data_IF_027592336213
#
_entry.id   IF_027592336213
#
_cell.length_a   1.000
_cell.length_b   1.000
_cell.length_c   1.000
_cell.angle_alpha   90.00
_cell.angle_beta   90.00
_cell.angle_gamma   90.00
#
_symmetry.space_group_name_H-M   'P 1'
#
loop_
_entity.id
_entity.type
_entity.pdbx_description
1 polymer ?
#
# COMPACT_ATOMS: atom_id res chain seq x y z
N UNK A 1 -46.76 16.77 5.65
CA UNK A 1 -47.36 15.55 4.72
C UNK A 1 -45.55 16.22 3.01
N UNK A 2 -45.34 14.77 3.27
CA UNK A 2 -43.97 14.91 1.90
C UNK A 2 -42.82 14.83 2.55
N UNK A 3 -41.88 13.72 2.20
CA UNK A 3 -40.47 13.29 2.12
C UNK A 3 -40.32 12.27 3.03
N UNK A 4 -40.41 10.51 3.32
CA UNK A 4 -39.74 10.60 2.35
C UNK A 4 -38.85 9.52 3.05
N UNK A 5 -38.97 8.61 3.62
CA UNK A 5 -37.98 7.65 4.04
C UNK A 5 -37.48 6.98 2.90
N UNK A 6 -35.91 7.28 2.90
CA UNK A 6 -35.19 7.15 1.54
C UNK A 6 -34.80 5.42 1.96
N UNK A 7 -35.36 4.27 1.32
CA UNK A 7 -34.96 2.76 1.59
C UNK A 7 -33.69 2.78 0.85
N UNK A 8 -32.84 3.08 0.55
CA UNK A 8 -31.53 3.06 -0.07
C UNK A 8 -30.32 3.26 0.30
N UNK A 9 -29.16 2.82 0.84
CA UNK A 9 -27.79 3.08 0.93
C UNK A 9 -27.29 3.68 1.77
N UNK A 10 -26.60 3.02 2.50
CA UNK A 10 -25.43 3.29 3.23
C UNK A 10 -24.91 4.60 4.51
N UNK A 11 -24.91 3.93 5.63
CA UNK A 11 -23.92 4.84 6.19
C UNK A 11 -22.93 4.42 6.26
N UNK A 12 -22.13 5.75 5.70
CA UNK A 12 -20.82 5.76 5.76
C UNK A 12 -20.08 6.32 7.13
N UNK A 13 -19.82 5.35 8.35
CA UNK A 13 -19.62 5.37 9.64
C UNK A 13 -18.62 6.69 9.85
N UNK A 14 -20.00 7.63 11.06
CA UNK A 14 -19.56 8.95 11.06
C UNK A 14 -18.24 8.67 12.33
N UNK A 15 -16.93 7.50 12.43
CA UNK A 15 -15.96 7.83 13.30
C UNK A 15 -14.66 7.33 12.63
N UNK A 16 -13.90 8.54 11.93
CA UNK A 16 -13.24 9.45 12.57
C UNK A 16 -12.37 8.77 14.08
N UNK A 17 -12.13 7.17 13.31
CA UNK A 17 -10.76 6.80 14.12
C UNK A 17 -9.73 7.12 13.54
N UNK A 18 -9.60 8.37 14.65
CA UNK A 18 -7.99 9.36 14.61
C UNK A 18 -7.25 8.38 13.84
N UNK A 19 -6.47 9.23 12.60
CA UNK A 19 -5.66 8.90 11.81
C UNK A 19 -4.75 10.11 12.27
N UNK A 20 -3.70 9.65 12.98
CA UNK A 20 -3.31 10.96 14.23
C UNK A 20 -1.91 11.09 13.00
N UNK A 21 -1.41 11.21 11.86
CA UNK A 21 -0.37 11.38 10.87
C UNK A 21 -1.08 12.10 9.85
N UNK A 22 -2.57 12.28 9.38
CA UNK A 22 -3.59 13.21 8.68
C UNK A 22 -3.28 12.22 6.99
N UNK A 23 -2.51 11.08 6.75
CA UNK A 23 -2.41 10.57 5.49
C UNK A 23 -3.77 10.18 4.92
N UNK A 24 -5.15 10.58 5.39
CA UNK A 24 -5.90 10.16 4.75
C UNK A 24 -6.49 11.33 4.08
N UNK A 25 -5.67 12.34 4.23
CA UNK A 25 -6.21 13.50 3.21
C UNK A 25 -4.89 13.81 2.26
N UNK A 26 -3.62 12.96 1.89
CA UNK A 26 -3.16 12.32 0.80
C UNK A 26 -3.45 11.18 -0.18
N UNK A 27 -3.68 10.34 0.39
CA UNK A 27 -4.61 9.28 -0.15
C UNK A 27 -5.73 8.81 0.33
N UNK A 28 -5.95 8.84 -0.73
CA UNK A 28 -8.06 8.53 -0.80
C UNK A 28 -7.93 6.64 -0.20
N UNK A 29 -8.97 6.20 -0.05
CA UNK A 29 -9.32 4.82 0.36
C UNK A 29 -9.12 4.04 -0.83
N UNK A 30 -9.48 4.54 -1.95
CA UNK A 30 -9.60 4.24 -3.34
C UNK A 30 -8.16 3.70 -4.24
N UNK A 31 -7.38 4.51 -3.26
CA UNK A 31 -5.92 4.37 -3.60
C UNK A 31 -5.19 3.57 -3.83
N UNK A 32 -4.37 2.77 -4.54
CA UNK A 32 -3.89 1.62 -4.97
C UNK A 32 -2.09 1.55 -3.92
N UNK A 33 -2.11 0.69 -3.41
CA UNK A 33 -0.81 -0.03 -3.11
C UNK A 33 -0.42 -0.55 -3.28
N UNK A 34 1.14 -1.09 -4.09
CA UNK A 34 1.67 -1.90 -4.91
C UNK A 34 2.61 -2.34 -4.21
N UNK A 35 2.57 -3.99 -3.98
CA UNK A 35 4.31 -4.40 -3.63
C UNK A 35 4.64 -5.49 -4.93
N UNK A 36 5.92 -5.64 -4.73
CA UNK A 36 7.27 -5.81 -6.04
C UNK A 36 7.31 -7.46 -5.45
N UNK A 37 7.19 -8.37 -6.05
CA UNK A 37 7.71 -9.59 -5.49
C UNK A 37 6.44 -10.99 -5.27
N UNK A 38 6.60 -12.22 -4.91
CA UNK A 38 5.80 -12.79 -4.83
C UNK A 38 4.80 -12.92 -3.91
N UNK A 39 4.75 -11.67 -3.18
CA UNK A 39 3.77 -11.24 -1.63
C UNK A 39 2.83 -12.51 -1.18
N UNK A 40 4.00 -13.39 -0.67
CA UNK A 40 4.05 -14.37 0.01
C UNK A 40 3.95 -13.96 1.47
N UNK A 41 3.36 -15.30 2.20
CA UNK A 41 3.16 -14.98 3.80
C UNK A 41 4.80 -14.86 4.35
N UNK A 42 5.74 -15.97 3.59
CA UNK A 42 7.36 -15.99 4.16
C UNK A 42 7.82 -14.71 3.24
N UNK A 43 7.80 -14.51 1.78
CA UNK A 43 8.13 -12.96 1.27
C UNK A 43 7.86 -11.85 2.09
N UNK A 44 6.74 -11.86 3.00
CA UNK A 44 6.55 -10.55 3.69
C UNK A 44 7.76 -10.72 5.07
N UNK A 45 7.46 -11.83 5.91
CA UNK A 45 8.52 -11.91 7.02
C UNK A 45 9.61 -11.50 6.41
N UNK A 46 10.59 -12.64 5.42
CA UNK A 46 11.83 -12.31 5.24
C UNK A 46 11.77 -11.56 3.99
N UNK A 47 11.18 -10.34 4.25
CA UNK A 47 11.31 -8.70 3.60
C UNK A 47 12.27 -8.08 4.24
N UNK A 48 13.43 -7.50 3.79
CA UNK A 48 14.14 -6.33 3.89
C UNK A 48 13.71 -5.55 4.54
N UNK A 49 13.95 -4.68 5.88
CA UNK A 49 13.45 -3.93 6.57
C UNK A 49 12.11 -4.36 7.25
N UNK A 50 11.82 -5.63 7.26
CA UNK A 50 10.33 -6.29 8.19
C UNK A 50 11.17 -6.90 9.54
N UNK A 51 10.45 -6.35 10.57
CA UNK A 51 10.23 -7.00 11.73
C UNK A 51 8.83 -7.09 12.09
N UNK A 52 8.68 -8.03 12.88
CA UNK A 52 7.97 -9.09 13.79
C UNK A 52 7.83 -8.98 14.75
N UNK A 53 6.51 -8.43 15.50
CA UNK A 53 6.33 -7.92 16.73
C UNK A 53 5.73 -9.85 17.47
N UNK A 54 5.92 -9.59 18.88
CA UNK A 54 5.25 -10.77 19.83
C UNK A 54 3.62 -11.09 19.41
N UNK A 55 2.83 -10.40 18.86
CA UNK A 55 1.77 -10.87 18.18
C UNK A 55 1.87 -11.13 16.89
N UNK A 56 3.18 -11.18 16.27
CA UNK A 56 3.59 -12.06 14.33
C UNK A 56 2.96 -10.81 13.10
N UNK A 57 2.19 -9.38 13.84
CA UNK A 57 2.25 -8.13 13.00
C UNK A 57 3.25 -7.89 12.68
N UNK A 58 3.72 -7.73 11.11
CA UNK A 58 4.95 -7.26 10.53
C UNK A 58 5.06 -5.33 10.61
N UNK A 59 5.86 -5.16 10.96
CA UNK A 59 6.15 -3.99 10.62
C UNK A 59 7.45 -3.28 9.55
N UNK A 60 7.08 -2.53 8.71
CA UNK A 60 8.48 -2.15 8.01
C UNK A 60 8.10 -2.81 6.36
N UNK A 61 7.00 -3.01 6.04
CA UNK A 61 6.69 -3.67 4.62
C UNK A 61 6.52 -2.47 3.46
N UNK A 62 7.92 -2.88 3.15
CA UNK A 62 8.09 -1.62 1.98
C UNK A 62 7.42 -1.97 0.38
N UNK A 63 5.99 -1.45 0.35
CA UNK A 63 5.55 -0.61 -0.79
C UNK A 63 5.34 0.70 -1.34
N UNK A 64 4.92 0.61 -2.84
CA UNK A 64 4.39 1.82 -3.28
C UNK A 64 3.01 2.45 -3.21
N UNK A 65 2.81 3.61 -2.97
CA UNK A 65 1.85 4.44 -3.03
C UNK A 65 1.85 5.74 -3.19
N UNK A 66 0.77 6.16 -3.90
CA UNK A 66 0.95 7.57 -4.39
C UNK A 66 -0.53 8.24 -4.94
N UNK A 67 -1.55 9.28 -4.50
CA UNK A 67 -2.74 9.73 -5.01
C UNK A 67 -2.74 9.53 -6.37
N UNK A 68 -4.10 8.88 -6.59
CA UNK A 68 -4.41 8.91 -8.28
C UNK A 68 -3.49 8.16 -9.24
N UNK A 69 -2.33 7.29 -8.96
CA UNK A 69 -1.08 6.62 -9.47
C UNK A 69 -1.86 5.39 -9.96
N UNK A 70 -1.71 5.60 -11.40
CA UNK A 70 -1.53 3.95 -11.89
C UNK A 70 -1.04 3.67 -11.46
N UNK A 71 -1.49 1.75 -11.95
CA UNK A 71 -0.28 0.14 -11.51
C UNK A 71 1.01 0.57 -12.15
N UNK A 72 1.16 1.09 -13.28
CA UNK A 72 2.43 0.96 -14.27
C UNK A 72 3.56 2.32 -13.60
N UNK A 73 2.97 3.02 -12.63
CA UNK A 73 3.57 4.62 -11.95
C UNK A 73 4.33 3.51 -10.76
N UNK A 74 3.50 2.96 -9.92
CA UNK A 74 3.99 2.18 -8.67
C UNK A 74 4.78 0.96 -9.21
N UNK A 75 4.36 0.49 -10.36
CA UNK A 75 5.13 -0.92 -10.53
C UNK A 75 6.49 -0.89 -11.27
N UNK A 76 6.72 0.78 -11.92
CA UNK A 76 8.36 0.59 -12.72
C UNK A 76 9.14 0.54 -11.74
N UNK A 77 9.44 0.75 -10.74
CA UNK A 77 10.78 0.93 -9.37
C UNK A 77 11.02 -0.53 -9.58
N UNK A 78 9.85 -2.02 -9.02
CA UNK A 78 10.24 -3.23 -9.15
C UNK A 78 10.77 -3.70 -10.16
N UNK A 79 11.70 -3.99 -10.20
CA UNK A 79 12.45 -5.34 -10.89
C UNK A 79 11.98 -6.91 -10.99
N UNK A 80 11.01 -6.95 -9.87
CA UNK A 80 10.55 -7.93 -10.04
C UNK A 80 9.10 -8.33 -11.09
N UNK A 81 8.96 -9.54 -11.44
CA UNK A 81 8.10 -9.78 -12.81
C UNK A 81 6.65 -9.82 -12.62
N UNK A 82 6.55 -9.63 -11.12
CA UNK A 82 5.13 -9.82 -10.43
C UNK A 82 4.39 -8.55 -9.12
N UNK A 83 3.52 -8.51 -8.98
CA UNK A 83 3.36 -7.45 -8.17
C UNK A 83 1.76 -7.31 -7.72
N UNK A 84 1.84 -7.32 -6.51
CA UNK A 84 0.73 -7.81 -5.37
C UNK A 84 0.17 -6.41 -5.70
N UNK A 85 -1.29 -6.15 -5.48
CA UNK A 85 -2.27 -4.58 -5.66
C UNK A 85 -3.09 -4.98 -4.39
N UNK A 86 -3.23 -4.12 -3.13
CA UNK A 86 -3.97 -3.67 -2.58
C UNK A 86 -4.56 -2.16 -2.62
N UNK A 87 -5.99 -1.70 -1.71
CA UNK A 87 -5.91 -0.73 -1.44
C UNK A 87 -5.87 -0.34 -0.45
N UNK A 88 -5.70 1.20 -0.17
CA UNK A 88 -5.68 1.75 1.23
C UNK A 88 -6.81 1.35 1.97
N UNK A 89 -7.98 1.62 1.79
CA UNK A 89 -9.47 1.05 2.48
C UNK A 89 -9.29 -0.22 2.89
N UNK A 90 -8.63 -1.63 2.18
CA UNK A 90 -8.07 -2.96 2.63
C UNK A 90 -7.49 -3.17 3.55
N UNK A 91 -6.18 -2.11 3.37
CA UNK A 91 -4.91 -2.44 4.17
C UNK A 91 -5.80 -1.84 5.43
N UNK A 92 -6.43 -1.10 5.70
CA UNK A 92 -6.63 -0.59 6.97
C UNK A 92 -7.75 -1.12 7.76
N UNK A 93 -8.69 -1.75 6.96
CA UNK A 93 -9.99 -2.76 7.13
C UNK A 93 -9.48 -3.93 7.66
N UNK A 94 -7.66 -4.39 6.95
CA UNK A 94 -7.30 -5.51 7.96
C UNK A 94 -6.75 -5.06 9.40
N UNK A 95 -6.15 -3.33 9.65
CA UNK A 95 -6.17 -3.13 10.76
C UNK A 95 -4.61 -2.71 10.81
N UNK A 96 -4.01 -2.51 9.61
CA UNK A 96 -2.61 -2.35 9.01
C UNK A 96 -3.21 -0.57 8.88
N UNK A 97 -1.29 -0.30 9.27
CA UNK A 97 -1.85 1.60 8.77
C UNK A 97 -0.25 1.52 7.75
N UNK A 98 -0.53 2.47 6.80
CA UNK A 98 0.07 3.31 5.62
C UNK A 98 1.24 4.05 6.38
N UNK A 99 1.60 4.61 6.12
CA UNK A 99 3.31 5.69 6.33
C UNK A 99 4.04 5.72 4.79
N UNK A 100 3.49 7.17 4.48
CA UNK A 100 4.45 7.31 3.26
C UNK A 100 5.68 8.31 3.60
N UNK A 101 7.18 6.97 3.35
CA UNK A 101 8.41 7.22 3.71
C UNK A 101 9.20 7.59 2.47
N UNK A 102 8.82 8.12 1.51
CA UNK A 102 9.07 8.24 -0.11
C UNK A 102 9.11 9.85 0.17
N UNK A 103 11.21 9.66 -0.71
CA UNK A 103 11.29 11.17 -0.99
C UNK A 103 10.12 12.57 -1.46
N UNK A 104 9.20 12.52 -1.65
CA UNK A 104 7.91 13.25 -1.62
C UNK A 104 7.78 14.25 -0.38
N UNK A 105 8.08 13.49 0.46
CA UNK A 105 8.14 14.15 2.26
C UNK A 105 9.08 14.43 3.00
N UNK A 106 10.53 13.94 2.09
CA UNK A 106 11.73 13.88 3.29
C UNK A 106 12.94 14.36 2.43
N UNK A 107 13.59 15.33 3.25
CA UNK A 107 14.49 16.13 2.82
C UNK A 107 15.99 15.36 2.68
N UNK A 108 16.00 14.55 3.24
CA UNK A 108 17.26 13.22 3.52
C UNK A 108 16.85 11.64 3.21
N UNK A 109 15.80 11.50 2.65
CA UNK A 109 15.42 10.14 2.02
C UNK A 109 16.19 9.31 0.56
N UNK A 110 16.50 8.31 0.78
CA UNK A 110 16.50 7.49 -0.49
C UNK A 110 15.53 7.68 -1.84
N UNK A 111 16.26 7.63 -2.91
CA UNK A 111 15.75 7.80 -4.45
C UNK A 111 14.78 7.07 -4.83
N UNK A 112 13.47 6.75 -3.96
CA UNK A 112 12.59 6.03 -4.19
C UNK A 112 11.24 6.88 -4.16
N UNK A 113 10.60 7.87 -4.97
CA UNK A 113 9.42 8.38 -5.56
C UNK A 113 8.75 7.45 -5.28
N UNK A 114 7.46 7.68 -4.25
CA UNK A 114 6.04 7.10 -4.03
C UNK A 114 6.10 6.21 -3.06
N UNK A 115 7.33 5.89 -2.47
CA UNK A 115 7.44 4.81 -0.72
C UNK A 115 7.01 4.97 0.20
N UNK A 116 6.28 4.16 0.58
CA UNK A 116 5.62 3.91 1.42
C UNK A 116 4.97 2.27 2.13
N UNK A 117 5.52 2.85 3.28
CA UNK A 117 5.55 1.41 4.43
C UNK A 117 4.22 0.98 5.16
N UNK A 118 3.73 -0.21 5.44
CA UNK A 118 2.50 -0.72 5.73
C UNK A 118 3.23 -1.25 6.89
N UNK A 119 2.46 -1.29 7.92
CA UNK A 119 2.45 -1.48 9.43
C UNK A 119 1.34 -2.36 10.18
N UNK A 120 1.51 -3.20 11.04
CA UNK A 120 0.79 -3.28 11.73
C UNK A 120 -0.50 -4.46 10.79
N UNK A 121 0.07 -5.72 10.19
CA UNK A 121 -0.45 -6.64 9.31
C UNK A 121 0.16 -7.80 9.90
N UNK A 122 -0.54 -9.23 9.99
CA UNK A 122 0.39 -10.29 9.87
C UNK A 122 0.88 -10.39 8.41
N UNK A 123 1.33 -11.77 8.81
CA UNK A 123 2.22 -11.94 6.98
C UNK A 123 1.06 -12.67 5.77
N UNK A 124 0.16 -13.61 6.82
CA UNK A 124 -1.01 -13.91 6.34
C UNK A 124 -1.93 -12.83 5.57
N UNK A 125 -2.43 -12.30 6.69
CA UNK A 125 -3.09 -11.00 6.13
C UNK A 125 -2.88 -10.24 5.07
N UNK A 126 -1.75 -9.68 5.09
CA UNK A 126 -0.44 -9.20 3.78
C UNK A 126 -0.86 -9.80 2.55
N UNK A 127 -0.26 -11.54 2.81
CA UNK A 127 -0.77 -12.59 1.38
C UNK A 127 -2.17 -12.55 0.62
N UNK A 128 -3.48 -12.14 1.69
CA UNK A 128 -4.57 -12.30 1.46
C UNK A 128 -4.97 -11.13 0.63
N UNK A 129 -4.45 -9.91 1.11
CA UNK A 129 -4.61 -8.50 0.36
C UNK A 129 -3.40 -8.51 -0.98
N UNK A 130 -2.67 -8.96 -0.88
CA UNK A 130 -1.90 -8.88 -2.09
C UNK A 130 -1.64 -9.94 -3.18
N UNK A 131 -2.47 -10.73 -2.26
CA UNK A 131 -2.61 -11.71 -3.70
C UNK A 131 -4.09 -11.98 -4.47
N UNK A 132 -4.31 -12.53 -5.41
CA UNK A 132 -3.16 -13.14 -6.68
C UNK A 132 -2.64 -11.95 -7.13
N UNK A 133 -1.38 -11.60 -6.59
CA UNK A 133 -0.29 -11.36 -7.88
C UNK A 133 -0.39 -11.40 -9.21
N UNK A 134 -0.15 -10.12 -9.75
CA UNK A 134 -0.73 -10.01 -11.90
C UNK A 134 1.03 -9.88 -12.29
N UNK A 135 1.36 -9.73 -13.09
CA UNK A 135 2.20 -9.48 -13.72
C UNK A 135 2.57 -8.11 -13.86
N UNK A 136 3.85 -7.83 -13.95
CA UNK A 136 4.53 -6.29 -13.71
C UNK A 136 4.25 -5.45 -14.93
N UNK A 137 3.05 -4.20 -15.35
CA UNK A 137 2.46 -4.30 -16.49
C UNK A 137 3.70 -3.60 -17.22
N UNK A 138 4.80 -2.95 -16.42
CA UNK A 138 6.07 -2.01 -16.56
C UNK A 138 7.05 -2.93 -18.02
N UNK A 139 7.65 -3.22 -18.99
CA UNK A 139 8.48 -3.75 -19.62
C UNK A 139 9.58 -3.86 -18.56
N UNK A 140 10.15 -5.34 -18.68
CA UNK A 140 11.48 -5.41 -17.51
C UNK A 140 12.67 -4.08 -18.34
N UNK A 141 12.39 -3.91 -19.67
CA UNK A 141 13.93 -2.57 -20.03
C UNK A 141 13.77 -1.24 -19.00
N UNK A 142 12.55 -1.37 -18.94
CA UNK A 142 11.59 0.26 -18.16
C UNK A 142 11.68 0.37 -16.40
N UNK A 143 11.95 -1.28 -16.13
CA UNK A 143 12.00 -1.15 -14.58
C UNK A 143 13.44 -0.91 -13.95
N UNK A 144 12.71 0.01 -13.07
CA UNK A 144 14.32 -0.08 -11.61
C UNK A 144 14.38 1.73 -12.23
N UNK A 145 15.47 2.16 -11.52
CA UNK A 145 15.40 3.35 -11.33
C UNK A 145 16.00 3.72 -12.58
N UNK A 146 15.72 4.61 -13.39
CA UNK A 146 16.15 5.47 -14.22
C UNK A 146 17.35 5.47 -14.61
N UNK A 147 19.06 4.73 -14.70
CA UNK A 147 20.29 4.96 -14.31
C UNK A 147 20.56 6.60 -15.55
N UNK A 148 20.23 7.78 -14.94
CA UNK A 148 20.21 8.59 -15.63
C UNK A 148 22.12 8.72 -16.78
N UNK A 149 22.06 8.29 -17.31
CA UNK A 149 23.63 8.32 -18.08
C UNK A 149 24.18 9.80 -18.26
#
# INVERSE_FOLDING_TARGET
LAGGINLYSYAPNPIKWMDPLGLHDILADTDIVCRGGACSADSFKNGSGVAADANGKLSGISTQAKPNAGLETLSQPFKHNQIGVATVADIEKAGGTITLDGKLNSSNGSMMMNHATVDGLTAEQAEKLFRPTQPNPVPVEQRGPKREC
#
